data_IF_220467262147
#
_entry.id   IF_220467262147
#
_cell.length_a   1.000
_cell.length_b   1.000
_cell.length_c   1.000
_cell.angle_alpha   90.00
_cell.angle_beta   90.00
_cell.angle_gamma   90.00
#
_symmetry.space_group_name_H-M   'P 1'
#
loop_
_entity.id
_entity.type
_entity.pdbx_description
1 polymer ?
#
# COMPACT_ATOMS: atom_id res chain seq x y z
N UNK A 1 18.73 -17.20 -10.68
CA UNK A 1 18.06 -15.86 -9.80
C UNK A 1 16.72 -16.98 -9.34
N UNK A 2 16.60 -17.66 -8.14
CA UNK A 2 15.73 -18.46 -7.77
C UNK A 2 14.10 -17.26 -8.03
N UNK A 3 13.30 -18.15 -8.60
CA UNK A 3 11.59 -17.16 -8.89
C UNK A 3 11.48 -18.05 -7.67
N UNK A 4 11.05 -16.81 -6.16
CA UNK A 4 10.23 -16.86 -5.54
C UNK A 4 8.56 -17.09 -6.76
N UNK A 5 8.03 -18.53 -5.90
CA UNK A 5 6.88 -19.06 -6.34
C UNK A 5 5.44 -17.98 -6.33
N UNK A 6 5.86 -17.08 -5.27
CA UNK A 6 4.96 -15.90 -5.12
C UNK A 6 4.78 -14.61 -6.08
N UNK A 7 5.86 -14.69 -7.04
CA UNK A 7 6.63 -13.21 -7.72
C UNK A 7 5.43 -13.16 -8.94
N UNK A 8 4.63 -14.37 -9.19
CA UNK A 8 3.45 -13.91 -10.03
C UNK A 8 2.05 -13.04 -9.85
N UNK A 9 2.03 -13.85 -8.32
CA UNK A 9 0.87 -13.18 -7.20
C UNK A 9 1.00 -11.65 -6.85
N UNK A 10 2.46 -11.24 -7.00
CA UNK A 10 2.60 -9.65 -6.12
C UNK A 10 3.01 -8.70 -7.27
N UNK A 11 1.98 -7.35 -6.97
CA UNK A 11 2.26 -6.48 -7.71
C UNK A 11 3.06 -5.55 -6.89
N UNK A 12 4.00 -4.41 -7.36
CA UNK A 12 4.46 -3.37 -6.52
C UNK A 12 4.58 -2.29 -7.48
N UNK A 13 4.13 -1.23 -6.70
CA UNK A 13 4.30 0.35 -7.15
C UNK A 13 5.21 1.27 -6.20
N UNK A 14 5.54 2.29 -7.00
CA UNK A 14 6.51 2.89 -6.17
C UNK A 14 6.17 4.51 -6.65
N UNK A 15 5.41 4.98 -5.70
CA UNK A 15 5.37 6.33 -6.07
C UNK A 15 6.73 7.47 -6.05
N UNK A 16 7.48 7.93 -7.06
CA UNK A 16 8.15 8.35 -7.65
C UNK A 16 8.50 10.13 -6.96
N UNK A 17 7.37 10.40 -7.47
CA UNK A 17 7.02 12.21 -7.22
C UNK A 17 7.09 12.03 -4.92
N UNK A 18 7.10 13.69 -4.84
CA UNK A 18 7.33 13.78 -3.66
C UNK A 18 5.91 13.77 -3.47
N UNK A 19 5.81 13.35 -1.88
CA UNK A 19 4.21 13.11 -1.55
C UNK A 19 4.17 14.31 -0.58
N UNK A 20 3.69 15.42 -0.74
CA UNK A 20 3.36 16.45 -0.15
C UNK A 20 2.85 16.02 1.71
N UNK A 21 3.10 14.86 2.11
CA UNK A 21 2.97 14.40 3.50
C UNK A 21 3.88 14.02 4.51
N UNK A 22 3.89 14.25 5.49
CA UNK A 22 4.65 14.17 6.55
C UNK A 22 5.02 12.21 6.91
N UNK A 23 5.95 11.73 6.82
CA UNK A 23 6.50 10.93 6.99
C UNK A 23 5.20 9.80 8.28
N UNK A 24 5.05 10.26 9.33
CA UNK A 24 4.02 9.96 10.08
C UNK A 24 2.93 9.60 9.56
N UNK A 25 2.45 10.66 8.84
CA UNK A 25 0.86 10.91 8.59
C UNK A 25 0.95 9.51 7.47
N UNK A 26 1.50 9.74 6.30
CA UNK A 26 1.59 8.76 5.73
C UNK A 26 1.71 7.12 6.34
N UNK A 27 2.18 7.03 7.39
CA UNK A 27 2.57 5.70 8.08
C UNK A 27 1.58 5.23 8.94
N UNK A 28 0.52 6.16 9.65
CA UNK A 28 -0.85 5.76 9.69
C UNK A 28 -1.89 5.06 9.20
N UNK A 29 -1.63 6.11 7.87
CA UNK A 29 -2.56 5.37 6.94
C UNK A 29 -2.14 4.17 6.12
N UNK A 30 -1.16 3.92 6.16
CA UNK A 30 -0.37 2.77 5.56
C UNK A 30 -0.94 1.37 7.23
N UNK A 31 -0.70 1.73 8.02
CA UNK A 31 -0.67 1.30 9.01
C UNK A 31 -2.21 0.65 9.07
N UNK A 32 -3.50 1.53 9.19
CA UNK A 32 -5.05 1.07 9.18
C UNK A 32 -5.15 0.46 7.56
N UNK A 33 -4.37 0.50 6.54
CA UNK A 33 -4.62 -0.94 5.11
C UNK A 33 -4.09 -1.99 5.03
N UNK A 34 -2.94 -2.45 6.16
CA UNK A 34 -1.96 -3.34 5.66
C UNK A 34 -2.94 -4.64 5.88
N UNK A 35 -2.77 -5.30 5.29
CA UNK A 35 -3.51 -6.32 5.37
C UNK A 35 -4.85 -6.81 5.42
N UNK A 36 -5.53 -5.51 4.98
CA UNK A 36 -6.88 -5.45 4.44
C UNK A 36 -7.07 -5.81 2.80
N UNK A 37 -8.36 -6.88 2.59
CA UNK A 37 -8.76 -6.91 1.47
C UNK A 37 -8.73 -5.63 0.42
N UNK A 38 -7.96 -5.83 -0.95
CA UNK A 38 -7.70 -4.30 -1.87
C UNK A 38 -9.67 -3.62 -1.73
N UNK A 39 -10.59 -4.02 -2.04
CA UNK A 39 -11.80 -3.88 -1.83
C UNK A 39 -12.27 -2.94 -0.28
N UNK A 40 -11.74 -3.49 0.79
CA UNK A 40 -11.89 -3.13 2.02
C UNK A 40 -10.90 -1.65 2.13
N UNK A 41 -9.57 -1.80 1.45
CA UNK A 41 -8.90 -0.76 1.54
C UNK A 41 -9.17 0.24 1.04
N UNK A 42 -9.91 0.50 -0.39
CA UNK A 42 -10.57 1.44 -1.28
C UNK A 42 -11.95 1.99 -0.04
N UNK A 43 -12.64 1.28 0.08
CA UNK A 43 -13.63 1.52 1.31
C UNK A 43 -12.95 2.48 2.04
N UNK A 44 -11.82 2.06 3.07
CA UNK A 44 -11.40 2.81 4.18
C UNK A 44 -10.70 4.41 3.08
N UNK A 45 -9.77 4.36 2.49
CA UNK A 45 -9.36 5.20 1.82
C UNK A 45 -10.21 6.80 1.56
N UNK A 46 -11.68 5.98 1.17
CA UNK A 46 -12.39 6.84 0.66
C UNK A 46 -13.06 8.06 1.88
N UNK A 47 -13.02 7.18 3.07
CA UNK A 47 -13.82 7.64 4.08
C UNK A 47 -12.88 8.83 5.15
N UNK A 48 -11.50 8.91 4.96
CA UNK A 48 -10.22 9.54 5.50
C UNK A 48 -10.45 10.75 4.78
#
# INVERSE_FOLDING_TARGET
MIKNENSDKEAKALAQHPICMSVFKARRVIDQIRGRSYEETLMILELM
#
